data_IF_550603269797
#
_entry.id   IF_550603269797
#
_cell.length_a   1.000
_cell.length_b   1.000
_cell.length_c   1.000
_cell.angle_alpha   90.00
_cell.angle_beta   90.00
_cell.angle_gamma   90.00
#
_symmetry.space_group_name_H-M   'P 1'
#
loop_
_entity.id
_entity.type
_entity.pdbx_description
1 polymer ?
#
# COMPACT_ATOMS: atom_id res chain seq x y z
N UNK A 1 -7.68 -0.72 9.31
CA UNK A 1 -7.16 -1.75 8.77
C UNK A 1 -6.65 -3.00 10.20
N UNK A 2 -7.34 -4.35 10.13
CA UNK A 2 -7.14 -5.33 10.59
C UNK A 2 -6.74 -6.58 10.56
N UNK A 3 -6.27 -7.39 11.63
CA UNK A 3 -5.55 -8.24 11.38
C UNK A 3 -6.94 -9.84 11.58
N UNK A 4 -7.13 -10.23 10.90
CA UNK A 4 -8.34 -11.11 10.85
C UNK A 4 -7.14 -12.74 11.67
N UNK A 5 -6.15 -12.91 11.51
CA UNK A 5 -5.81 -14.08 12.17
C UNK A 5 -4.11 -13.70 12.33
N UNK A 6 -3.82 -14.49 13.46
CA UNK A 6 -2.30 -14.41 13.58
C UNK A 6 -1.17 -14.23 12.16
N UNK A 7 -0.77 -13.43 12.10
CA UNK A 7 0.65 -13.70 10.93
C UNK A 7 2.01 -13.86 11.25
N UNK A 8 2.98 -14.34 10.16
CA UNK A 8 4.01 -14.81 10.35
C UNK A 8 4.94 -13.61 9.71
N UNK A 9 6.23 -13.78 10.40
CA UNK A 9 7.24 -12.41 10.11
C UNK A 9 7.30 -12.75 8.46
N UNK A 10 7.41 -13.53 8.04
CA UNK A 10 7.52 -14.13 6.13
C UNK A 10 6.95 -13.75 5.53
N UNK A 11 5.21 -12.63 6.27
CA UNK A 11 4.57 -12.07 5.72
C UNK A 11 5.06 -10.49 5.09
N UNK A 12 6.01 -10.09 5.93
CA UNK A 12 6.37 -8.87 6.06
C UNK A 12 8.03 -8.71 5.62
N UNK A 13 8.66 -10.03 5.99
CA UNK A 13 10.11 -9.85 5.84
C UNK A 13 10.66 -11.53 4.65
N UNK A 14 11.11 -11.51 3.85
CA UNK A 14 11.53 -12.27 3.27
C UNK A 14 12.73 -12.76 2.45
N UNK A 15 13.49 -13.95 2.44
CA UNK A 15 14.45 -14.21 1.26
C UNK A 15 15.49 -14.11 2.48
N UNK A 16 17.12 -14.72 2.29
CA UNK A 16 17.86 -15.12 2.93
C UNK A 16 18.02 -13.55 3.06
N UNK A 17 18.16 -12.21 2.79
CA UNK A 17 18.48 -10.77 3.27
C UNK A 17 17.67 -10.20 3.93
N UNK A 18 16.37 -11.37 4.33
CA UNK A 18 15.17 -10.52 4.95
C UNK A 18 14.57 -9.11 4.48
N UNK A 19 14.24 -8.97 3.23
CA UNK A 19 13.83 -8.06 2.44
C UNK A 19 12.30 -7.76 3.17
N UNK A 20 11.82 -6.56 3.01
CA UNK A 20 10.19 -6.33 3.00
C UNK A 20 10.00 -6.90 2.27
N UNK A 21 8.61 -7.88 2.48
CA UNK A 21 7.82 -7.94 0.96
C UNK A 21 6.41 -7.14 0.42
N UNK A 22 7.06 -7.07 -0.68
CA UNK A 22 6.27 -5.82 -1.45
C UNK A 22 5.99 -6.15 -3.10
N UNK A 23 5.28 -5.58 -4.28
CA UNK A 23 4.97 -5.64 -5.45
C UNK A 23 5.25 -4.81 -6.07
N UNK A 24 6.08 -4.24 -6.94
CA UNK A 24 6.46 -3.65 -8.02
C UNK A 24 5.74 -3.64 -9.18
N UNK A 25 4.52 -2.80 -9.00
CA UNK A 25 3.95 -2.80 -10.30
C UNK A 25 3.39 -1.59 -11.02
N UNK A 26 4.13 -1.21 -11.84
CA UNK A 26 3.90 0.58 -13.02
C UNK A 26 2.72 0.49 -12.94
N UNK A 27 2.53 2.03 -12.70
CA UNK A 27 0.76 2.29 -12.11
C UNK A 27 0.78 3.90 -12.99
N UNK A 28 -0.66 4.29 -13.58
CA UNK A 28 -0.24 5.72 -13.50
C UNK A 28 -1.26 6.68 -12.65
N UNK A 29 -1.24 7.48 -12.24
CA UNK A 29 -1.87 8.84 -11.09
C UNK A 29 -2.21 9.25 -12.08
N UNK A 30 -3.73 9.65 -11.73
CA UNK A 30 -4.78 10.25 -12.20
C UNK A 30 -5.25 11.56 -11.12
N UNK A 31 -5.56 12.66 -11.44
CA UNK A 31 -5.67 13.72 -10.98
C UNK A 31 -7.02 14.36 -11.89
N UNK A 32 -7.96 13.43 -11.36
CA UNK A 32 -9.34 13.65 -12.04
C UNK A 32 -9.91 14.64 -11.41
N UNK A 33 -10.14 14.60 -9.89
CA UNK A 33 -10.86 15.86 -9.06
C UNK A 33 -9.67 16.86 -8.77
N UNK A 34 -10.25 18.18 -8.29
CA UNK A 34 -9.46 19.46 -7.73
C UNK A 34 -9.49 19.48 -6.48
N UNK A 35 -10.22 18.14 -6.21
CA UNK A 35 -10.33 18.47 -4.42
C UNK A 35 -9.30 17.19 -3.56
N UNK A 36 -9.50 16.53 -4.63
CA UNK A 36 -8.24 15.39 -3.88
C UNK A 36 -7.11 15.34 -3.83
N UNK A 37 -6.63 15.71 -2.67
CA UNK A 37 -5.40 15.51 -1.96
C UNK A 37 -4.08 14.48 -2.26
N UNK A 38 -4.91 13.70 -2.26
CA UNK A 38 -3.76 12.10 -2.53
C UNK A 38 -2.82 11.85 -3.94
N UNK A 39 -3.52 12.55 -5.20
CA UNK A 39 -3.42 12.29 -6.31
C UNK A 39 -1.68 13.42 -6.57
N UNK A 40 -2.06 14.34 -5.31
CA UNK A 40 -0.90 15.41 -6.04
C UNK A 40 0.00 14.74 -4.87
N UNK A 41 0.12 14.24 -3.77
CA UNK A 41 1.08 14.27 -2.82
C UNK A 41 1.53 12.79 -3.48
N UNK A 42 1.12 11.68 -4.24
CA UNK A 42 1.37 10.70 -4.79
C UNK A 42 2.60 11.57 -5.78
N UNK A 43 2.06 12.23 -6.72
CA UNK A 43 2.28 13.11 -7.37
C UNK A 43 4.07 13.53 -7.51
N UNK A 44 4.22 13.99 -6.17
CA UNK A 44 5.31 14.65 -5.71
C UNK A 44 5.88 14.07 -5.46
N UNK A 45 5.45 12.50 -4.67
CA UNK A 45 6.95 11.65 -4.41
C UNK A 45 7.28 10.69 -5.42
N UNK A 46 6.59 10.66 -7.01
CA UNK A 46 7.09 10.42 -7.71
C UNK A 46 7.86 11.08 -8.42
N UNK A 47 7.48 12.41 -8.45
CA UNK A 47 8.72 13.82 -9.24
C UNK A 47 9.72 13.62 -8.37
N UNK A 48 9.88 13.89 -6.99
CA UNK A 48 11.47 13.49 -6.50
C UNK A 48 12.02 12.55 -6.93
N UNK A 49 11.10 11.26 -6.64
CA UNK A 49 11.71 9.73 -7.26
C UNK A 49 12.56 9.62 -8.70
N UNK A 50 11.59 10.79 -9.65
CA UNK A 50 12.13 10.66 -10.86
C UNK A 50 13.02 11.72 -11.40
N UNK A 51 14.04 12.70 -9.98
CA UNK A 51 15.03 13.56 -9.80
C UNK A 51 16.38 12.52 -9.75
N UNK A 52 16.10 11.41 -8.74
CA UNK A 52 17.09 10.49 -8.66
C UNK A 52 17.49 9.13 -9.46
N UNK A 53 16.54 9.14 -10.04
CA UNK A 53 16.41 7.74 -10.47
C UNK A 53 15.48 7.57 -12.09
N UNK A 54 16.92 6.93 -12.87
CA UNK A 54 15.91 6.10 -14.00
C UNK A 54 15.27 4.94 -14.05
N UNK A 55 14.00 5.22 -14.61
CA UNK A 55 13.02 3.98 -14.47
C UNK A 55 13.88 2.73 -15.21
N UNK A 56 14.38 3.19 -16.46
CA UNK A 56 14.87 2.09 -17.19
C UNK A 56 15.66 1.74 -16.83
N UNK A 57 17.20 2.03 -16.07
CA UNK A 57 18.04 1.88 -15.87
C UNK A 57 17.83 0.97 -14.50
N UNK A 58 16.86 1.24 -13.54
CA UNK A 58 16.63 0.21 -12.69
C UNK A 58 15.92 -0.33 -12.82
N UNK A 59 14.72 -0.78 -13.40
CA UNK A 59 14.22 -1.84 -13.88
C UNK A 59 15.34 -3.20 -14.90
N UNK A 60 16.28 -2.40 -15.00
CA UNK A 60 17.18 -3.59 -15.66
C UNK A 60 17.70 -4.25 -14.87
N UNK A 61 18.20 -3.30 -14.07
CA UNK A 61 19.20 -3.88 -12.74
C UNK A 61 18.60 -4.32 -12.05
N UNK A 62 17.43 -4.12 -11.69
CA UNK A 62 16.37 -5.27 -10.91
C UNK A 62 15.30 -5.81 -12.08
N UNK A 63 15.41 -6.60 -13.09
CA UNK A 63 14.30 -6.81 -13.26
C UNK A 63 13.75 -7.80 -12.63
N UNK A 64 14.65 -8.95 -12.53
CA UNK A 64 13.44 -10.35 -11.67
C UNK A 64 12.47 -9.69 -10.71
N UNK A 65 12.30 -8.80 -10.53
CA UNK A 65 12.00 -8.31 -9.52
C UNK A 65 10.84 -7.37 -9.78
N UNK A 66 11.02 -6.48 -10.78
CA UNK A 66 10.00 -6.10 -11.72
C UNK A 66 8.74 -6.82 -12.65
N UNK A 67 9.65 -7.84 -13.30
CA UNK A 67 9.09 -8.75 -13.66
C UNK A 67 8.71 -10.21 -13.29
N UNK A 68 7.72 -10.47 -12.65
CA UNK A 68 7.84 -11.67 -11.86
C UNK A 68 6.38 -12.17 -11.74
N UNK A 69 6.70 -13.21 -11.76
CA UNK A 69 5.52 -14.53 -12.04
C UNK A 69 4.19 -14.15 -10.83
N UNK A 70 5.05 -13.58 -9.50
CA UNK A 70 3.99 -13.22 -8.52
C UNK A 70 2.69 -12.69 -8.50
N UNK A 71 3.33 -11.30 -9.55
CA UNK A 71 2.31 -10.52 -10.04
C UNK A 71 1.44 -11.21 -11.30
N UNK A 72 1.02 -11.94 -11.63
CA UNK A 72 0.82 -12.54 -12.95
C UNK A 72 0.42 -11.91 -13.85
N UNK A 73 -0.70 -11.31 -14.63
CA UNK A 73 -0.77 -10.81 -15.53
C UNK A 73 -0.30 -8.82 -15.41
N UNK A 74 0.15 -8.38 -13.95
CA UNK A 74 0.87 -7.71 -13.99
C UNK A 74 2.41 -7.25 -14.02
N UNK A 75 2.73 -8.51 -14.69
CA UNK A 75 3.93 -8.79 -14.71
C UNK A 75 4.31 -7.89 -16.81
N UNK A 76 3.33 -8.73 -17.16
CA UNK A 76 3.08 -8.11 -18.75
C UNK A 76 2.82 -6.27 -18.82
N UNK A 77 2.30 -6.10 -17.61
CA UNK A 77 2.28 -4.32 -17.23
C UNK A 77 3.69 -3.91 -16.87
N UNK A 78 4.21 -4.32 -16.34
CA UNK A 78 5.96 -4.10 -15.85
C UNK A 78 6.29 -4.37 -17.78
N UNK A 79 6.01 -4.98 -18.01
CA UNK A 79 7.14 -5.43 -19.37
C UNK A 79 6.80 -4.10 -20.46
N UNK A 80 5.62 -4.09 -20.65
CA UNK A 80 5.34 -3.27 -21.45
C UNK A 80 5.62 -1.41 -21.54
N UNK A 81 5.45 -1.03 -20.13
CA UNK A 81 6.38 0.07 -19.58
C UNK A 81 7.46 0.00 -19.08
N UNK A 82 8.52 -1.52 -19.43
CA UNK A 82 10.02 -1.32 -19.13
C UNK A 82 10.80 -0.12 -20.07
N UNK A 83 10.35 0.50 -21.53
CA UNK A 83 11.03 1.08 -22.28
C UNK A 83 11.08 2.35 -21.45
N UNK A 84 10.35 2.89 -20.86
CA UNK A 84 10.10 4.68 -20.70
C UNK A 84 11.15 4.57 -18.79
N UNK A 85 11.91 6.34 -19.40
CA UNK A 85 13.12 6.80 -18.47
C UNK A 85 12.18 7.28 -17.16
N UNK A 86 10.70 7.59 -17.14
CA UNK A 86 10.02 8.57 -16.06
C UNK A 86 9.38 7.42 -15.49
N UNK A 87 9.03 7.26 -13.88
CA UNK A 87 7.87 6.35 -12.92
C UNK A 87 6.57 7.50 -13.35
N UNK A 88 5.58 7.00 -13.57
CA UNK A 88 4.09 7.48 -13.81
C UNK A 88 3.31 7.27 -12.79
N UNK A 89 3.70 6.42 -11.57
CA UNK A 89 3.37 6.05 -10.63
C UNK A 89 3.42 4.69 -10.45
N UNK A 90 2.98 4.13 -9.24
CA UNK A 90 2.69 2.60 -8.89
C UNK A 90 1.20 2.45 -8.69
N UNK A 91 0.80 0.77 -8.30
CA UNK A 91 -0.14 0.29 -8.11
C UNK A 91 0.36 0.23 -6.29
N UNK A 92 -0.90 0.90 -5.44
CA UNK A 92 -1.03 0.89 -4.12
C UNK A 92 -2.05 0.03 -3.97
N UNK A 93 -1.43 0.01 -2.23
CA UNK A 93 -2.71 -1.05 -1.19
C UNK A 93 -3.09 -0.09 -0.18
N UNK A 94 -4.38 0.02 0.64
CA UNK A 94 -3.98 0.19 2.00
C UNK A 94 -4.06 -0.60 3.55
N UNK A 95 -2.82 -1.17 3.15
CA UNK A 95 -2.44 -2.57 3.52
C UNK A 95 -0.88 -2.04 4.53
N UNK A 96 -0.41 -2.90 5.69
CA UNK A 96 0.57 -2.74 5.94
C UNK A 96 1.70 -2.96 5.25
N UNK A 97 3.00 -2.29 4.82
CA UNK A 97 3.93 -2.44 4.40
C UNK A 97 5.13 -2.01 4.92
N UNK A 98 6.10 -3.12 4.90
CA UNK A 98 7.60 -3.01 5.42
C UNK A 98 8.64 -2.08 5.10
N UNK A 99 9.43 -1.51 5.60
CA UNK A 99 10.29 -0.55 5.51
C UNK A 99 12.12 -1.03 5.71
N UNK A 100 12.79 -0.60 5.29
CA UNK A 100 13.99 -0.57 5.71
C UNK A 100 13.89 0.45 6.05
N UNK A 101 14.90 0.35 7.57
CA UNK A 101 15.61 1.90 8.55
C UNK A 101 16.56 2.57 7.44
N UNK A 102 17.41 1.64 6.68
CA UNK A 102 18.43 2.39 5.54
C UNK A 102 17.68 3.01 4.25
N UNK A 103 16.54 2.55 4.16
CA UNK A 103 16.01 3.62 2.65
C UNK A 103 15.48 5.00 3.45
N UNK A 104 14.68 4.96 4.74
CA UNK A 104 14.64 5.91 5.80
C UNK A 104 15.55 7.10 5.59
N UNK A 105 16.92 6.34 6.47
CA UNK A 105 17.96 7.35 6.20
C UNK A 105 18.71 8.04 5.36
N UNK A 106 18.71 6.84 4.03
CA UNK A 106 18.65 7.23 2.47
C UNK A 106 18.39 8.88 2.00
N UNK A 107 16.92 8.36 2.28
CA UNK A 107 15.72 10.12 2.10
C UNK A 107 16.11 11.26 2.18
N UNK A 108 16.30 11.11 4.06
CA UNK A 108 16.14 11.83 4.79
C UNK A 108 17.35 12.61 4.53
N UNK A 109 18.65 11.87 4.20
CA UNK A 109 20.25 13.13 3.63
C UNK A 109 19.50 13.74 2.47
N UNK A 110 18.42 13.32 1.58
CA UNK A 110 19.23 13.23 0.39
C UNK A 110 17.76 14.52 0.07
N UNK A 111 16.68 14.59 0.97
CA UNK A 111 15.24 15.23 0.89
C UNK A 111 14.99 15.48 2.08
N UNK A 112 16.13 16.01 2.81
CA UNK A 112 15.83 16.81 3.99
C UNK A 112 14.98 18.13 3.99
N UNK A 113 14.94 18.70 2.97
CA UNK A 113 14.14 19.96 2.87
C UNK A 113 12.60 19.80 2.66
N UNK A 114 12.54 19.16 1.64
CA UNK A 114 11.22 18.40 1.22
C UNK A 114 10.20 17.74 2.60
N UNK A 115 11.22 16.86 3.24
CA UNK A 115 10.79 16.17 3.86
C UNK A 115 10.15 16.56 5.45
N UNK A 116 11.37 18.02 6.08
CA UNK A 116 11.26 18.62 6.89
C UNK A 116 10.04 19.70 6.64
N UNK A 117 9.81 20.41 5.79
CA UNK A 117 8.97 21.08 5.40
C UNK A 117 7.38 20.37 5.33
N UNK A 118 7.59 18.96 4.98
CA UNK A 118 6.02 18.10 5.16
C UNK A 118 5.92 18.05 6.15
N UNK A 119 6.75 17.63 7.52
CA UNK A 119 6.56 17.50 8.89
C UNK A 119 6.67 17.86 9.56
N UNK A 120 6.63 19.28 9.37
CA UNK A 120 6.00 20.47 10.04
C UNK A 120 4.93 20.86 9.67
N UNK A 121 3.99 20.47 8.77
CA UNK A 121 2.53 20.97 8.51
C UNK A 121 1.46 20.05 9.28
N UNK A 122 0.87 21.04 10.55
CA UNK A 122 -0.24 20.66 10.83
C UNK A 122 -0.94 19.58 10.18
N UNK A 123 -1.50 20.09 9.01
CA UNK A 123 -2.88 19.21 8.27
C UNK A 123 -2.34 19.39 7.09
N UNK A 124 -2.36 18.82 6.47
CA UNK A 124 -1.89 17.94 5.04
C UNK A 124 -2.04 18.88 3.92
N UNK A 125 -1.24 18.97 2.84
CA UNK A 125 -0.95 20.43 2.07
C UNK A 125 -1.24 19.14 0.76
N UNK A 126 -1.41 20.07 -0.50
CA UNK A 126 -1.33 19.46 -2.09
C UNK A 126 0.24 19.37 -2.43
N UNK A 127 1.13 19.70 -1.61
CA UNK A 127 2.30 20.10 -1.99
C UNK A 127 3.48 18.87 -0.90
N UNK A 128 2.40 18.24 0.03
CA UNK A 128 3.60 17.35 1.07
C UNK A 128 3.62 15.86 0.39
N UNK A 129 4.62 14.85 1.16
CA UNK A 129 4.94 14.00 0.61
C UNK A 129 4.20 12.84 1.65
N UNK A 130 4.66 11.47 1.31
CA UNK A 130 4.04 11.02 2.30
C UNK A 130 5.14 9.30 2.01
N UNK A 131 4.58 8.42 3.15
CA UNK A 131 5.28 7.16 3.27
C UNK A 131 5.47 6.42 1.99
N UNK A 132 4.48 6.86 0.78
CA UNK A 132 4.75 6.42 -0.76
C UNK A 132 6.20 6.51 -0.92
N UNK A 133 6.40 7.86 -0.70
CA UNK A 133 7.86 7.94 -1.51
C UNK A 133 8.80 6.92 -0.95
N UNK A 134 9.06 6.65 0.32
CA UNK A 134 9.57 5.55 1.09
C UNK A 134 9.40 4.43 0.07
N UNK A 135 8.25 4.02 0.01
CA UNK A 135 8.18 2.68 -0.72
C UNK A 135 8.55 2.62 -1.82
N UNK A 136 8.13 3.55 -2.87
CA UNK A 136 8.86 3.57 -4.24
C UNK A 136 10.24 3.95 -4.33
N UNK A 137 10.87 4.65 -2.93
CA UNK A 137 12.45 4.72 -3.39
C UNK A 137 12.71 2.65 -2.93
N UNK A 138 12.73 2.22 -2.11
CA UNK A 138 13.05 0.69 -1.81
C UNK A 138 12.46 -0.06 -2.79
N UNK A 139 11.30 0.39 -3.93
CA UNK A 139 11.10 -0.82 -4.59
C UNK A 139 11.93 -0.12 -5.93
N UNK A 140 12.28 0.67 -6.10
CA UNK A 140 13.15 1.39 -7.14
C UNK A 140 14.64 0.83 -7.04
N UNK A 141 14.95 1.38 -6.05
CA UNK A 141 16.44 0.42 -5.33
C UNK A 141 16.29 -1.49 -5.37
N UNK A 142 15.51 -1.63 -5.78
CA UNK A 142 15.40 -3.34 -5.12
C UNK A 142 15.04 -4.04 -3.90
N UNK A 143 14.80 -3.21 -3.22
CA UNK A 143 15.10 -3.57 -1.81
C UNK A 143 13.98 -4.19 -1.43
N UNK A 144 13.20 -4.65 -1.93
CA UNK A 144 11.87 -5.73 -1.77
C UNK A 144 12.37 -7.48 -2.06
N UNK A 145 11.42 -8.51 -1.71
CA UNK A 145 11.13 -9.66 -2.04
C UNK A 145 9.73 -9.46 -3.16
N UNK A 146 9.47 -9.85 -4.09
CA UNK A 146 8.76 -9.98 -4.70
C UNK A 146 7.59 -10.99 -4.15
N UNK A 147 6.22 -10.32 -3.97
CA UNK A 147 5.01 -10.89 -3.67
C UNK A 147 4.09 -10.65 -4.40
N UNK A 148 2.59 -11.67 -4.57
CA UNK A 148 1.32 -10.67 -5.39
C UNK A 148 1.09 -10.20 -4.31
N UNK A 149 0.19 -9.16 -5.29
CA UNK A 149 -0.85 -7.96 -4.66
C UNK A 149 -1.54 -8.02 -3.31
N UNK A 150 -2.01 -9.11 -3.52
CA UNK A 150 -3.30 -9.75 -2.81
C UNK A 150 -2.63 -10.59 -1.37
N UNK A 151 -1.42 -11.05 -1.42
CA UNK A 151 -1.05 -12.24 -0.33
C UNK A 151 -1.11 -11.47 0.96
N UNK A 152 -0.85 -10.39 1.20
CA UNK A 152 -1.07 -9.51 2.91
C UNK A 152 -2.33 -9.48 2.96
N UNK A 153 -3.58 -9.39 1.43
CA UNK A 153 -4.90 -9.20 2.23
C UNK A 153 -5.40 -7.54 1.04
N UNK A 154 -6.35 -7.53 1.40
CA UNK A 154 -7.28 -7.14 0.10
C UNK A 154 -7.99 -5.26 1.26
N UNK A 155 -8.45 -4.89 0.44
CA UNK A 155 -8.94 -3.47 0.74
C UNK A 155 -10.53 -3.37 0.26
N UNK A 156 -11.55 -3.47 1.35
CA UNK A 156 -12.74 -3.27 0.79
C UNK A 156 -13.13 -2.25 0.86
N UNK A 157 -14.05 -1.60 -0.16
CA UNK A 157 -15.03 -0.43 0.40
C UNK A 157 -16.11 -1.01 0.98
N UNK A 158 -16.81 -0.06 1.78
CA UNK A 158 -18.18 -0.23 2.26
C UNK A 158 -19.32 0.49 1.38
N UNK A 159 -20.60 -0.20 0.90
CA UNK A 159 -21.59 0.29 0.42
C UNK A 159 -23.09 0.14 1.21
N UNK A 160 -23.89 0.52 0.76
CA UNK A 160 -25.32 1.01 1.44
C UNK A 160 -25.64 -0.30 1.31
N UNK A 161 -26.14 -0.94 1.87
CA UNK A 161 -26.22 -2.74 1.86
C UNK A 161 -25.73 -4.11 2.06
N UNK A 162 -26.76 -5.23 2.82
CA UNK A 162 -26.01 -6.58 3.30
C UNK A 162 -25.35 -7.00 2.62
N UNK A 163 -25.98 -7.01 0.72
CA UNK A 163 -25.90 -7.79 -0.10
C UNK A 163 -24.31 -7.43 -0.53
N UNK A 164 -23.65 -6.40 -0.60
CA UNK A 164 -22.99 -6.14 -1.54
C UNK A 164 -21.72 -6.18 -0.43
N UNK A 165 -22.11 -6.08 1.05
CA UNK A 165 -20.93 -6.45 1.59
C UNK A 165 -20.41 -7.78 1.98
N UNK A 166 -21.73 -8.46 1.56
CA UNK A 166 -21.55 -10.20 1.82
C UNK A 166 -20.15 -11.18 2.11
N UNK A 167 -19.45 -10.55 0.81
CA UNK A 167 -17.94 -11.09 0.70
C UNK A 167 -17.34 -10.33 1.84
N UNK A 168 -17.00 -9.39 2.29
CA UNK A 168 -16.56 -8.85 3.30
C UNK A 168 -16.75 -9.58 4.67
N UNK A 169 -18.27 -9.31 4.59
CA UNK A 169 -18.65 -10.17 6.08
C UNK A 169 -18.18 -12.09 6.22
N UNK A 170 -18.12 -12.53 4.95
CA UNK A 170 -17.46 -14.08 5.06
C UNK A 170 -16.42 -14.24 5.08
N UNK A 171 -15.01 -12.91 4.78
CA UNK A 171 -13.88 -13.12 4.70
C UNK A 171 -13.35 -12.71 5.95
N UNK A 172 -13.92 -11.97 7.33
CA UNK A 172 -13.76 -11.39 8.51
C UNK A 172 -14.13 -12.68 9.23
N UNK A 173 -15.69 -12.98 9.13
CA UNK A 173 -16.00 -14.86 9.62
C UNK A 173 -15.23 -15.87 9.67
N UNK A 174 -14.33 -16.23 8.06
CA UNK A 174 -13.90 -17.25 7.74
C UNK A 174 -12.68 -17.12 8.42
N UNK A 175 -11.88 -15.67 8.72
CA UNK A 175 -10.73 -15.24 8.41
C UNK A 175 -9.46 -15.72 7.15
N UNK A 176 -10.20 -15.90 6.21
CA UNK A 176 -10.14 -16.12 4.51
C UNK A 176 -8.97 -15.57 4.45
N UNK A 177 -8.70 -14.63 4.93
CA UNK A 177 -7.05 -14.04 4.50
C UNK A 177 -6.24 -13.08 5.99
N UNK A 178 -4.75 -13.35 5.79
CA UNK A 178 -4.15 -12.39 7.03
C UNK A 178 -4.97 -10.92 7.40
N UNK A 179 -4.65 -10.17 6.74
CA UNK A 179 -5.35 -8.42 6.68
C UNK A 179 -6.40 -8.05 5.82
N UNK A 180 -7.41 -7.47 6.54
CA UNK A 180 -7.68 -6.06 5.64
C UNK A 180 -8.17 -4.77 5.98
N UNK A 181 -8.09 -4.08 5.09
CA UNK A 181 -8.43 -2.78 5.35
C UNK A 181 -10.13 -2.27 4.88
N UNK A 182 -10.88 -1.49 5.90
CA UNK A 182 -12.10 -1.45 5.56
C UNK A 182 -11.74 0.27 5.34
N UNK A 183 -12.67 0.89 4.26
CA UNK A 183 -12.71 1.97 3.97
C UNK A 183 -14.24 2.36 3.70
N UNK A 184 -14.30 3.47 4.53
CA UNK A 184 -15.66 4.43 4.94
C UNK A 184 -15.87 4.95 3.34
N UNK A 185 -16.98 5.33 3.32
CA UNK A 185 -17.66 6.42 2.03
C UNK A 185 -18.58 6.85 2.44
N UNK A 186 -18.70 8.15 2.34
CA UNK A 186 -19.59 9.56 2.81
C UNK A 186 -21.04 8.99 2.39
N UNK A 187 -21.55 8.15 1.67
CA UNK A 187 -22.74 7.59 1.36
C UNK A 187 -23.01 6.87 2.11
N UNK A 188 -22.63 6.19 2.85
CA UNK A 188 -22.64 5.03 3.72
C UNK A 188 -23.50 5.19 4.84
N UNK A 189 -24.70 4.53 4.86
CA UNK A 189 -25.39 4.55 6.13
C UNK A 189 -24.57 4.00 7.75
N UNK A 190 -23.99 4.74 8.40
CA UNK A 190 -22.93 4.25 8.96
C UNK A 190 -23.52 3.20 10.45
N UNK A 191 -24.06 3.91 11.04
CA UNK A 191 -24.97 2.73 12.03
C UNK A 191 -25.53 1.52 11.87
N UNK A 192 -26.48 1.02 10.96
CA UNK A 192 -27.09 -0.37 10.49
C UNK A 192 -25.18 -1.23 10.05
N UNK A 193 -24.27 -0.57 8.95
CA UNK A 193 -22.90 -1.22 8.49
C UNK A 193 -22.19 -1.13 9.50
N UNK A 194 -21.93 -0.26 11.13
CA UNK A 194 -20.78 -0.27 12.27
C UNK A 194 -21.31 -1.59 12.30
N UNK A 195 -22.90 -1.84 13.13
CA UNK A 195 -23.16 -2.89 13.71
C UNK A 195 -23.08 -4.49 12.97
N UNK A 196 -23.50 -4.97 11.94
CA UNK A 196 -23.02 -5.74 11.18
C UNK A 196 -21.80 -5.90 11.13
N UNK A 197 -20.84 -5.35 11.02
CA UNK A 197 -19.39 -5.11 10.80
C UNK A 197 -19.03 -6.10 12.00
N UNK A 198 -19.10 -4.82 13.23
CA UNK A 198 -18.93 -5.23 14.87
C UNK A 198 -20.02 -7.23 14.72
N UNK A 199 -20.67 -7.32 14.59
CA UNK A 199 -21.45 -8.90 14.71
C UNK A 199 -20.40 -9.72 14.15
N UNK A 200 -20.02 -9.59 12.50
CA UNK A 200 -18.86 -10.30 12.24
C UNK A 200 -17.85 -10.82 13.25
N UNK A 201 -17.47 -9.17 13.56
CA UNK A 201 -15.48 -9.15 14.44
C UNK A 201 -16.54 -10.48 15.85
N UNK A 202 -17.16 -9.98 16.19
CA UNK A 202 -17.49 -10.54 17.39
C UNK A 202 -18.15 -12.22 17.63
N UNK A 203 -18.38 -12.94 15.95
CA UNK A 203 -17.65 -14.40 16.02
C UNK A 203 -16.03 -14.86 16.01
N UNK A 204 -15.64 -13.76 15.76
CA UNK A 204 -14.19 -14.47 15.89
C UNK A 204 -13.32 -13.60 16.81
N UNK A 205 -13.53 -12.98 17.38
CA UNK A 205 -13.37 -12.26 18.74
C UNK A 205 -14.55 -12.62 20.00
N UNK A 206 -15.05 -13.88 20.45
CA UNK A 206 -16.08 -12.86 21.21
C UNK A 206 -15.82 -12.13 22.58
N UNK A 207 -14.30 -12.79 23.07
CA UNK A 207 -13.99 -12.11 24.11
C UNK A 207 -13.53 -10.93 24.17
N UNK A 208 -14.06 -9.97 25.33
CA UNK A 208 -12.87 -8.77 25.37
C UNK A 208 -11.39 -8.91 25.68
N UNK A 209 -10.42 -8.15 25.39
CA UNK A 209 -9.10 -8.21 25.51
C UNK A 209 -9.06 -7.80 26.71
N UNK A 210 -8.00 -8.10 27.56
CA UNK A 210 -7.41 -7.90 28.61
C UNK A 210 -7.26 -5.84 28.97
N UNK A 211 -6.74 -5.63 27.85
CA UNK A 211 -6.41 -4.35 27.84
C UNK A 211 -7.84 -3.06 27.27
N UNK A 212 -9.08 -3.92 26.98
CA UNK A 212 -10.59 -3.47 26.58
C UNK A 212 -11.32 -3.17 27.70
N UNK A 213 -11.70 -1.55 28.20
CA UNK A 213 -12.71 -0.86 28.96
C UNK A 213 -14.14 -1.47 29.15
#
# INVERSE_FOLDING_TARGET
MFLLRPVKRELFFAGKDCLPTDFAITSTISTTTKEDMMPFIKLNCVTILNGHFDKKEQMKKHFSKWVNLAYGWNALRNLIFYGQHRFKGFANNHLAFSFLKSEYEDIWEKEYESLDDTSSHKFRSKLDLDNWLIRYWQLTRGNFYPIGRHVKGKVYEIYNGVEQNQELFKIIENQAMPMICINDNDNVDFEPMKERIKQAFDKILPEKSSFEK
#
